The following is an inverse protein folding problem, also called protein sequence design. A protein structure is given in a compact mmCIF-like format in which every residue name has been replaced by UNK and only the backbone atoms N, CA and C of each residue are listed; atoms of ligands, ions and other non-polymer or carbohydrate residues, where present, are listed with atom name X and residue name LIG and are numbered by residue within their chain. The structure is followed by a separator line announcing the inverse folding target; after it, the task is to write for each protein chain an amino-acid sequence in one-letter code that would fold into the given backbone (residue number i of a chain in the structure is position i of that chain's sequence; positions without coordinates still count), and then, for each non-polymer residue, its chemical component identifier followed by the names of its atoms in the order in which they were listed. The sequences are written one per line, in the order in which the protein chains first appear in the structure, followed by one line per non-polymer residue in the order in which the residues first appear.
data_IF_705862406558
#
_entry.id   IF_705862406558
#
_cell.length_a   1.000
_cell.length_b   1.000
_cell.length_c   1.000
_cell.angle_alpha   90.00
_cell.angle_beta   90.00
_cell.angle_gamma   90.00
#
_symmetry.space_group_name_H-M   'P 1'
#
loop_
_entity.id
_entity.type
_entity.pdbx_description
1 polymer ?
#
# COMPACT_ATOMS: atom_id res chain seq x y z
N UNK A 1 23.12 35.80 16.26
CA UNK A 1 22.60 37.28 16.60
C UNK A 1 20.81 37.09 16.76
N UNK A 2 21.08 37.72 18.19
CA UNK A 2 19.49 38.12 17.78
C UNK A 2 18.85 39.32 17.47
N UNK A 3 18.27 39.48 16.36
CA UNK A 3 17.24 40.55 16.09
C UNK A 3 17.41 42.03 17.40
N UNK A 4 17.91 42.64 16.84
CA UNK A 4 17.47 43.92 17.64
C UNK A 4 17.07 45.31 17.31
N UNK A 5 16.10 45.75 18.54
CA UNK A 5 15.28 46.79 17.88
C UNK A 5 15.90 48.12 17.53
N UNK A 6 15.33 48.69 16.63
CA UNK A 6 15.86 50.22 16.52
C UNK A 6 15.30 51.36 16.59
N UNK A 7 16.55 52.44 17.09
CA UNK A 7 15.45 53.27 17.45
C UNK A 7 14.91 54.56 15.81
N UNK A 8 15.87 54.11 14.82
CA UNK A 8 15.42 54.83 14.19
C UNK A 8 14.81 53.74 12.92
N UNK A 9 14.18 54.04 11.82
CA UNK A 9 13.32 53.24 10.94
C UNK A 9 14.31 52.92 9.90
N UNK A 10 14.12 51.42 9.62
CA UNK A 10 15.55 50.81 8.81
C UNK A 10 14.57 49.80 7.76
N UNK A 11 15.14 49.43 6.80
CA UNK A 11 14.64 48.04 6.24
C UNK A 11 15.60 47.23 5.95
N UNK A 12 15.51 46.14 6.06
CA UNK A 12 16.15 44.86 5.72
C UNK A 12 15.39 43.84 5.22
N UNK A 13 16.39 42.87 4.75
CA UNK A 13 16.26 41.95 3.87
C UNK A 13 15.46 40.68 5.27
N UNK A 14 14.74 40.06 5.27
CA UNK A 14 13.95 39.07 5.88
C UNK A 14 13.45 37.80 5.11
N UNK A 15 13.67 36.68 5.73
CA UNK A 15 13.27 35.58 4.91
C UNK A 15 11.94 34.85 5.55
N UNK A 16 11.20 34.86 4.90
CA UNK A 16 9.74 34.57 5.05
C UNK A 16 9.19 33.11 5.20
N UNK A 17 8.90 32.62 6.61
CA UNK A 17 8.39 31.36 7.07
C UNK A 17 7.32 31.06 6.54
N UNK A 18 6.90 29.65 6.06
CA UNK A 18 5.47 29.45 6.09
C UNK A 18 4.94 28.81 7.38
N UNK A 19 3.61 29.64 7.57
CA UNK A 19 3.11 29.44 9.07
C UNK A 19 2.49 28.00 9.72
N UNK A 20 3.06 27.67 10.71
CA UNK A 20 2.69 26.34 11.26
C UNK A 20 4.06 25.31 10.93
N UNK A 21 4.53 25.28 9.88
CA UNK A 21 5.91 24.95 9.59
C UNK A 21 7.00 25.48 9.70
N UNK A 22 7.12 26.59 9.45
CA UNK A 22 8.69 27.41 9.40
C UNK A 22 9.50 27.00 8.31
N UNK A 23 8.86 26.76 7.39
CA UNK A 23 9.55 25.87 6.03
C UNK A 23 9.80 27.56 5.42
N UNK A 24 11.02 27.56 4.73
CA UNK A 24 11.78 29.07 4.22
C UNK A 24 10.67 29.12 2.56
N UNK A 25 10.29 30.42 2.54
CA UNK A 25 9.31 30.42 1.57
C UNK A 25 9.83 31.66 0.34
N UNK A 26 10.73 32.57 0.61
CA UNK A 26 11.54 33.22 -0.04
C UNK A 26 11.71 34.34 0.32
N UNK A 27 12.96 35.23 0.58
CA UNK A 27 13.50 36.27 0.93
C UNK A 27 12.83 38.12 0.41
N UNK A 28 12.47 38.48 1.06
CA UNK A 28 12.08 39.54 0.74
C UNK A 28 12.65 41.03 1.54
N UNK A 29 12.80 42.22 1.27
CA UNK A 29 13.02 43.55 2.38
C UNK A 29 11.14 43.97 3.08
N UNK A 30 11.89 44.33 4.01
CA UNK A 30 11.22 44.98 5.09
C UNK A 30 11.21 46.28 5.50
N UNK A 31 10.24 47.32 5.87
CA UNK A 31 10.61 48.16 6.30
C UNK A 31 9.99 47.87 7.57
N UNK A 32 10.68 48.08 8.51
CA UNK A 32 10.62 48.00 10.17
C UNK A 32 10.46 49.33 10.90
N UNK A 33 9.83 49.96 11.18
CA UNK A 33 9.10 51.21 12.13
C UNK A 33 10.27 50.90 13.25
N UNK A 34 10.52 52.37 13.82
CA UNK A 34 11.04 52.62 15.22
C UNK A 34 10.46 51.59 16.07
N UNK A 35 11.43 50.85 17.11
CA UNK A 35 10.85 49.70 18.32
C UNK A 35 9.65 49.15 17.60
N UNK A 36 9.86 48.70 16.89
CA UNK A 36 9.44 47.41 16.45
C UNK A 36 9.77 46.13 16.13
N UNK A 37 9.15 45.01 16.04
CA UNK A 37 10.18 43.62 15.82
C UNK A 37 10.26 43.32 14.18
N UNK A 38 10.55 42.33 13.89
CA UNK A 38 10.18 41.60 12.61
C UNK A 38 8.88 41.39 11.95
N UNK A 39 8.50 41.17 11.06
CA UNK A 39 7.14 40.84 10.68
C UNK A 39 6.91 39.41 11.41
N UNK A 40 5.98 39.13 11.44
CA UNK A 40 5.21 37.88 11.84
C UNK A 40 5.90 36.59 10.62
N UNK A 41 5.99 35.10 11.42
CA UNK A 41 6.68 34.66 10.05
C UNK A 41 7.68 34.90 9.39
N UNK A 42 8.85 35.59 9.78
CA UNK A 42 10.03 36.37 9.39
C UNK A 42 11.42 35.62 10.54
N UNK A 43 12.61 35.54 9.47
CA UNK A 43 14.08 35.75 10.72
C UNK A 43 14.78 36.50 9.58
N UNK A 44 15.65 37.73 10.07
CA UNK A 44 16.73 37.91 9.79
C UNK A 44 18.42 37.32 9.48
N UNK A 45 18.22 35.90 10.20
CA UNK A 45 18.87 34.76 9.50
C UNK A 45 19.02 34.16 8.36
N UNK A 46 19.41 34.39 7.06
CA UNK A 46 19.59 33.68 5.82
C UNK A 46 19.54 32.48 6.53
N UNK A 47 19.10 31.60 5.20
CA UNK A 47 19.48 30.34 5.17
C UNK A 47 20.48 29.75 4.96
N UNK A 48 21.00 28.50 4.78
CA UNK A 48 21.81 28.20 3.95
C UNK A 48 21.62 27.39 2.66
N UNK A 49 22.50 27.32 1.73
CA UNK A 49 22.52 26.84 0.35
C UNK A 49 21.03 25.41 0.45
N UNK A 50 20.32 25.29 0.26
CA UNK A 50 19.54 24.33 -0.10
C UNK A 50 19.30 23.47 -1.28
N UNK A 51 19.78 22.34 -0.95
CA UNK A 51 20.10 21.21 -2.18
C UNK A 51 18.79 20.86 -2.19
N UNK A 52 18.80 20.28 -3.99
CA UNK A 52 17.65 19.38 -4.45
C UNK A 52 17.32 18.45 -3.73
N UNK A 53 15.87 18.41 -3.24
CA UNK A 53 15.61 17.53 -2.81
C UNK A 53 15.20 17.91 -1.20
N UNK A 54 15.64 18.97 -0.57
CA UNK A 54 15.41 19.14 0.64
C UNK A 54 14.52 20.52 1.13
N UNK A 55 14.34 20.93 2.07
CA UNK A 55 13.91 22.41 2.68
C UNK A 55 14.28 22.62 3.36
N UNK A 56 14.56 24.31 4.10
CA UNK A 56 15.41 24.60 4.83
C UNK A 56 13.68 24.82 5.64
N UNK A 57 13.56 24.81 7.24
CA UNK A 57 12.93 24.91 8.15
C UNK A 57 14.08 25.74 9.41
N UNK A 58 13.18 27.11 9.18
CA UNK A 58 13.66 27.75 10.93
C UNK A 58 13.54 27.10 12.04
N UNK A 59 14.51 26.56 13.23
CA UNK A 59 14.11 26.60 14.19
C UNK A 59 14.26 27.87 15.86
N UNK A 60 13.64 29.12 15.54
CA UNK A 60 13.30 29.70 16.33
C UNK A 60 13.78 29.90 17.71
N UNK A 61 13.78 28.75 18.61
CA UNK A 61 14.33 28.45 19.69
C UNK A 61 15.96 28.38 19.60
N UNK A 62 16.16 28.01 18.69
CA UNK A 62 17.79 27.80 18.83
C UNK A 62 18.80 28.83 17.68
N UNK A 63 17.24 29.68 16.98
CA UNK A 63 17.67 30.79 16.35
C UNK A 63 18.48 29.97 14.83
N UNK A 64 18.16 29.15 14.42
CA UNK A 64 19.07 28.10 13.44
C UNK A 64 18.28 27.74 12.33
N UNK A 65 18.91 27.57 11.33
CA UNK A 65 18.15 26.75 10.20
C UNK A 65 18.65 25.12 9.90
N UNK A 66 17.70 24.44 10.09
CA UNK A 66 17.74 22.91 9.48
C UNK A 66 17.56 22.22 8.05
N UNK A 67 17.95 21.68 7.50
CA UNK A 67 17.64 21.10 6.12
C UNK A 67 16.85 19.79 6.55
N UNK A 68 15.59 19.34 6.24
CA UNK A 68 14.83 18.72 6.31
C UNK A 68 14.78 18.24 4.21
N UNK A 69 14.97 16.46 4.86
CA UNK A 69 14.53 16.25 3.36
C UNK A 69 13.18 16.14 2.55
N UNK A 70 12.72 16.52 1.84
CA UNK A 70 10.88 16.36 0.96
C UNK A 70 11.10 15.82 -0.02
N UNK A 71 10.61 14.51 0.38
CA UNK A 71 9.97 14.00 -0.40
C UNK A 71 8.34 13.80 -0.45
N UNK A 72 7.74 14.73 -0.17
CA UNK A 72 6.13 14.88 -0.41
C UNK A 72 5.89 14.92 -2.03
N UNK A 73 4.49 14.50 -1.94
CA UNK A 73 4.36 13.87 -3.38
C UNK A 73 4.58 12.87 -4.31
N UNK A 74 5.06 12.07 -3.69
CA UNK A 74 6.44 10.89 -4.30
C UNK A 74 5.52 9.54 -3.54
N UNK A 75 5.30 8.53 -4.10
CA UNK A 75 4.98 7.01 -3.77
C UNK A 75 6.34 6.25 -3.61
N UNK A 76 6.26 5.43 -2.88
CA UNK A 76 7.69 4.47 -2.62
C UNK A 76 6.30 2.93 -1.66
N UNK A 77 7.35 2.23 -1.86
CA UNK A 77 6.78 0.84 -1.86
C UNK A 77 7.18 -0.03 -0.45
N UNK A 78 6.47 -0.40 0.28
CA UNK A 78 6.94 -1.24 1.38
C UNK A 78 7.68 -2.42 0.46
N UNK A 79 8.96 -2.85 1.20
CA UNK A 79 9.57 -3.93 0.68
C UNK A 79 8.99 -5.17 0.98
N UNK A 80 8.17 -5.17 2.33
CA UNK A 80 7.49 -6.50 2.81
C UNK A 80 6.50 -6.94 1.71
N UNK A 81 5.26 -5.99 1.66
CA UNK A 81 4.10 -6.17 0.78
C UNK A 81 3.95 -5.68 -0.12
N UNK A 82 4.64 -5.01 -0.99
CA UNK A 82 4.81 -4.25 -2.04
C UNK A 82 3.40 -3.01 -2.10
N UNK A 83 3.08 -3.03 -0.77
CA UNK A 83 1.95 -1.68 -1.00
C UNK A 83 2.47 -0.35 -1.48
N UNK A 84 1.62 0.62 -1.91
CA UNK A 84 2.16 1.89 -2.24
C UNK A 84 2.09 2.92 -0.90
N UNK A 85 2.77 3.43 -0.62
CA UNK A 85 2.87 4.52 0.49
C UNK A 85 2.95 5.74 -0.27
N UNK A 86 2.31 6.87 -0.02
CA UNK A 86 2.07 8.14 -0.47
C UNK A 86 2.74 8.89 0.70
N UNK A 87 4.07 9.94 0.04
CA UNK A 87 4.74 10.41 1.16
C UNK A 87 3.94 12.35 1.31
N UNK A 88 3.48 12.52 2.59
CA UNK A 88 3.23 13.61 2.57
C UNK A 88 3.49 14.48 3.47
N UNK A 89 4.80 13.86 4.14
CA UNK A 89 5.01 14.91 5.57
C UNK A 89 6.59 15.01 4.87
N UNK A 90 6.92 15.99 5.47
CA UNK A 90 8.82 16.38 5.35
C UNK A 90 9.46 15.04 6.60
N UNK A 91 11.15 14.94 6.18
CA UNK A 91 11.52 13.93 6.85
C UNK A 91 11.85 13.29 5.83
N UNK A 92 13.16 12.34 6.69
CA UNK A 92 13.63 10.83 5.98
C UNK A 92 12.23 10.00 5.28
N UNK A 93 12.84 9.20 4.88
CA UNK A 93 11.67 8.52 4.02
C UNK A 93 11.68 7.25 5.19
N UNK A 94 10.72 6.76 5.25
CA UNK A 94 10.15 5.65 6.09
C UNK A 94 11.08 4.03 5.68
N UNK A 95 11.25 3.55 7.17
CA UNK A 95 12.44 2.07 6.51
C UNK A 95 11.54 1.14 5.87
N UNK A 96 12.40 0.43 5.39
CA UNK A 96 11.70 -0.82 4.48
C UNK A 96 11.04 -0.59 3.05
N UNK A 97 11.20 0.77 2.33
CA UNK A 97 10.31 1.02 1.24
C UNK A 97 11.77 1.02 0.24
N UNK A 98 11.13 1.22 -0.99
CA UNK A 98 11.97 1.63 -2.15
C UNK A 98 11.24 2.17 -3.07
N UNK A 99 11.95 2.36 -4.13
CA UNK A 99 11.34 3.82 -5.24
C UNK A 99 10.57 2.48 -6.10
N UNK A 100 10.88 1.48 -6.58
CA UNK A 100 10.67 0.43 -7.32
C UNK A 100 9.18 -0.02 -7.11
N UNK A 101 8.19 0.28 -8.28
CA UNK A 101 7.18 -0.63 -7.59
C UNK A 101 7.36 -2.23 -8.47
N UNK A 102 6.65 -3.06 -7.85
CA UNK A 102 6.36 -4.21 -8.05
C UNK A 102 5.65 -4.31 -9.20
N UNK A 103 5.94 -5.26 -10.09
CA UNK A 103 5.71 -5.60 -11.50
C UNK A 103 4.47 -6.22 -11.93
N UNK A 104 4.02 -7.01 -10.67
CA UNK A 104 2.85 -7.66 -11.00
C UNK A 104 2.34 -8.29 -9.68
N UNK A 105 1.53 -9.25 -9.55
CA UNK A 105 1.48 -10.45 -8.72
C UNK A 105 2.33 -11.33 -8.33
N UNK A 106 2.27 -11.35 -6.73
CA UNK A 106 3.35 -12.73 -6.03
C UNK A 106 4.70 -12.55 -6.67
N UNK A 107 5.28 -11.11 -5.95
CA UNK A 107 6.32 -10.29 -6.19
C UNK A 107 7.05 -10.30 -4.34
N UNK A 108 8.00 -10.54 -4.50
CA UNK A 108 9.11 -10.41 -3.11
C UNK A 108 10.34 -9.43 -3.60
N UNK A 109 10.66 -8.86 -2.57
CA UNK A 109 11.55 -7.61 -2.40
C UNK A 109 13.14 -8.89 -2.03
N UNK A 110 14.04 -8.73 -3.57
CA UNK A 110 15.29 -9.92 -2.99
C UNK A 110 16.40 -8.50 -2.36
N UNK A 111 16.53 -7.58 -1.94
CA UNK A 111 16.95 -6.24 -1.59
C UNK A 111 17.27 -5.26 -2.68
N UNK A 112 17.23 -6.06 -3.81
CA UNK A 112 17.66 -4.60 -5.01
C UNK A 112 16.53 -4.22 -6.03
N UNK A 113 15.52 -5.68 -6.06
CA UNK A 113 14.71 -5.84 -6.82
C UNK A 113 13.33 -6.53 -6.55
N UNK A 114 12.53 -6.38 -7.14
CA UNK A 114 11.31 -7.36 -7.67
C UNK A 114 11.53 -8.74 -7.96
N UNK A 115 11.65 -9.83 -7.56
CA UNK A 115 11.72 -10.86 -8.20
C UNK A 115 10.04 -12.02 -8.12
N UNK A 116 10.29 -12.73 -8.93
CA UNK A 116 9.09 -13.74 -8.64
C UNK A 116 9.03 -14.57 -7.54
N UNK A 117 7.66 -14.31 -6.79
CA UNK A 117 7.75 -15.15 -5.79
C UNK A 117 6.89 -16.60 -5.85
N UNK A 118 7.67 -17.51 -6.41
CA UNK A 118 6.96 -18.78 -7.01
C UNK A 118 6.29 -19.70 -5.75
N UNK A 119 6.73 -19.73 -4.27
CA UNK A 119 6.01 -20.10 -3.13
C UNK A 119 4.65 -20.00 -2.97
N UNK A 120 4.64 -18.53 -3.33
CA UNK A 120 3.33 -17.74 -2.75
C UNK A 120 2.12 -17.95 -3.86
N UNK A 121 2.63 -17.35 -5.15
CA UNK A 121 2.08 -18.30 -6.27
C UNK A 121 1.36 -19.71 -6.60
N UNK A 122 2.13 -20.62 -5.68
CA UNK A 122 2.16 -21.84 -5.48
C UNK A 122 0.92 -22.07 -4.63
N UNK A 123 1.02 -21.72 -3.20
CA UNK A 123 0.27 -21.49 -2.23
C UNK A 123 -1.15 -20.87 -2.94
N UNK A 124 -1.04 -20.23 -3.32
CA UNK A 124 -2.57 -19.36 -3.83
C UNK A 124 -3.25 -20.24 -4.87
N UNK A 125 -2.77 -20.64 -5.53
CA UNK A 125 -3.56 -21.45 -6.66
C UNK A 125 -3.67 -23.13 -5.90
N UNK A 126 -3.31 -23.23 -5.23
CA UNK A 126 -3.63 -24.94 -4.12
C UNK A 126 -4.59 -23.85 -3.24
N UNK A 127 -5.05 -22.76 -2.77
CA UNK A 127 -6.14 -22.35 -1.77
C UNK A 127 -7.26 -22.59 -2.98
N UNK A 128 -6.75 -21.13 -4.10
CA UNK A 128 -8.11 -21.54 -5.03
C UNK A 128 -8.44 -22.92 -5.55
N UNK A 129 -7.85 -23.47 -5.74
CA UNK A 129 -8.42 -24.77 -5.95
C UNK A 129 -9.09 -25.88 -5.02
N UNK A 130 -8.31 -25.80 -3.97
CA UNK A 130 -9.22 -26.33 -2.58
C UNK A 130 -10.83 -25.24 -2.37
N UNK A 131 -10.77 -24.26 -2.32
CA UNK A 131 -12.13 -23.23 -2.72
C UNK A 131 -13.03 -23.58 -3.87
N UNK A 132 -12.22 -24.03 -4.69
CA UNK A 132 -13.04 -24.51 -6.12
C UNK A 132 -13.53 -26.05 -5.89
N UNK A 133 -13.20 -26.91 -4.97
CA UNK A 133 -13.39 -28.21 -4.96
C UNK A 133 -14.33 -28.37 -3.83
N UNK A 134 -14.54 -27.66 -2.84
CA UNK A 134 -15.47 -27.72 -1.97
C UNK A 134 -16.55 -26.90 -2.26
N UNK A 135 -16.52 -25.57 -3.09
CA UNK A 135 -17.57 -25.14 -3.99
C UNK A 135 -18.89 -26.71 -4.64
N UNK A 136 -17.67 -27.35 -5.34
CA UNK A 136 -17.94 -28.38 -6.50
C UNK A 136 -18.93 -29.46 -5.79
N UNK A 137 -17.78 -29.79 -4.19
CA UNK A 137 -19.05 -30.93 -3.47
C UNK A 137 -19.73 -30.44 -2.61
N UNK A 138 -19.87 -29.13 -2.66
CA UNK A 138 -21.20 -28.70 -2.23
C UNK A 138 -22.37 -28.82 -3.03
N UNK A 139 -22.08 -28.19 -4.46
CA UNK A 139 -23.22 -28.67 -5.33
C UNK A 139 -23.59 -30.15 -5.65
N UNK A 140 -22.50 -30.82 -5.80
CA UNK A 140 -22.96 -31.90 -5.68
C UNK A 140 -24.02 -32.67 -5.02
N UNK A 141 -23.55 -32.97 -3.26
CA UNK A 141 -24.07 -32.49 -2.14
C UNK A 141 -25.81 -32.21 -2.40
N UNK A 142 -25.46 -30.95 -3.08
CA UNK A 142 -27.05 -30.12 -3.17
C UNK A 142 -28.09 -30.87 -4.26
N UNK A 143 -27.20 -31.49 -5.10
CA UNK A 143 -28.27 -32.62 -6.14
C UNK A 143 -28.38 -34.19 -6.33
N UNK A 144 -27.78 -34.50 -5.15
CA UNK A 144 -27.45 -35.70 -4.53
C UNK A 144 -29.08 -35.74 -3.45
N UNK A 145 -28.90 -35.14 -2.45
CA UNK A 145 -30.10 -34.93 -1.56
C UNK A 145 -31.19 -35.12 -2.47
N UNK A 146 -32.44 -34.41 -3.32
CA UNK A 146 -33.43 -34.90 -3.41
C UNK A 146 -33.54 -36.15 -4.25
N UNK A 147 -32.54 -36.15 -4.87
CA UNK A 147 -32.40 -37.78 -5.37
C UNK A 147 -32.61 -38.46 -4.70
N UNK A 148 -31.43 -38.62 -3.99
CA UNK A 148 -31.02 -39.76 -2.76
C UNK A 148 -32.93 -39.80 -2.33
N UNK A 149 -33.31 -38.52 -1.89
CA UNK A 149 -34.84 -38.57 -0.59
C UNK A 149 -35.70 -39.79 -1.73
N UNK A 150 -35.72 -39.32 -3.51
CA UNK A 150 -36.43 -39.60 -4.28
C UNK A 150 -36.61 -41.63 -4.04
N UNK A 151 -35.11 -42.11 -4.60
CA UNK A 151 -34.34 -42.98 -4.06
C UNK A 151 -35.26 -44.06 -2.97
N UNK A 152 -34.75 -43.45 -1.71
CA UNK A 152 -34.97 -43.92 -0.38
C UNK A 152 -36.63 -43.87 -0.16
N UNK A 153 -37.35 -43.16 -0.82
CA UNK A 153 -39.18 -43.10 -0.52
C UNK A 153 -39.70 -43.73 -1.68
N UNK A 154 -38.55 -44.57 -2.19
CA UNK A 154 -39.26 -45.81 -3.70
C UNK A 154 -40.16 -44.58 -4.63
N UNK A 155 -39.92 -43.42 -4.93
CA UNK A 155 -40.42 -43.25 -6.00
C UNK A 155 -39.84 -42.35 -7.06
N UNK A 156 -38.41 -42.75 -6.68
CA UNK A 156 -37.52 -42.37 -7.72
C UNK A 156 -37.75 -42.70 -9.41
N UNK A 157 -37.51 -41.87 -10.76
CA UNK A 157 -38.00 -42.56 -11.89
C UNK A 157 -36.78 -42.77 -12.05
N UNK A 158 -36.32 -43.80 -13.47
CA UNK A 158 -35.49 -44.21 -13.79
C UNK A 158 -34.39 -43.54 -14.38
N UNK A 159 -34.74 -42.28 -15.17
CA UNK A 159 -34.04 -40.83 -14.86
C UNK A 159 -33.43 -40.19 -13.82
N UNK A 160 -33.96 -40.19 -12.42
CA UNK A 160 -33.58 -40.19 -11.42
C UNK A 160 -32.51 -41.18 -10.94
N UNK A 161 -32.54 -41.82 -10.86
CA UNK A 161 -31.72 -43.26 -10.35
C UNK A 161 -30.37 -42.70 -11.08
N UNK A 162 -30.68 -42.92 -12.37
CA UNK A 162 -29.48 -42.74 -13.40
C UNK A 162 -28.75 -41.50 -13.10
N UNK A 163 -29.36 -40.08 -12.85
CA UNK A 163 -28.47 -38.79 -12.49
C UNK A 163 -28.37 -38.53 -11.24
N UNK A 164 -28.91 -39.57 -10.09
CA UNK A 164 -28.38 -39.90 -8.74
C UNK A 164 -26.69 -40.80 -8.85
N UNK A 165 -26.74 -41.67 -9.72
CA UNK A 165 -25.61 -42.34 -9.75
C UNK A 165 -24.44 -41.75 -10.55
N UNK A 166 -24.99 -40.67 -11.44
CA UNK A 166 -24.10 -40.05 -12.17
C UNK A 166 -23.49 -38.96 -11.05
N UNK A 167 -24.24 -38.58 -10.61
CA UNK A 167 -23.73 -37.25 -9.27
C UNK A 167 -22.79 -37.72 -8.36
N UNK A 168 -23.64 -38.98 -7.71
CA UNK A 168 -22.41 -39.57 -6.94
C UNK A 168 -21.12 -40.07 -7.43
N UNK A 169 -20.83 -40.71 -8.67
CA UNK A 169 -19.93 -40.85 -9.43
C UNK A 169 -18.82 -39.74 -9.63
N UNK A 170 -19.31 -38.15 -9.87
CA UNK A 170 -19.19 -37.32 -9.96
C UNK A 170 -18.19 -37.12 -8.44
N UNK A 171 -19.04 -37.26 -7.25
CA UNK A 171 -18.77 -36.77 -6.24
C UNK A 171 -17.32 -37.38 -5.72
N UNK A 172 -17.38 -39.13 -6.09
CA UNK A 172 -16.42 -39.71 -5.72
C UNK A 172 -15.32 -39.49 -6.71
N UNK A 173 -14.92 -38.97 -8.08
CA UNK A 173 -14.06 -38.22 -8.90
C UNK A 173 -13.44 -37.10 -7.99
N UNK A 174 -14.33 -36.23 -7.95
CA UNK A 174 -13.95 -34.59 -7.20
C UNK A 174 -13.17 -34.86 -5.59
N UNK A 175 -14.12 -36.00 -5.16
CA UNK A 175 -12.93 -36.21 -3.67
C UNK A 175 -11.38 -36.79 -3.60
N UNK A 176 -11.22 -37.17 -4.83
CA UNK A 176 -9.78 -37.69 -5.16
C UNK A 176 -8.55 -37.17 -5.88
N UNK A 177 -9.57 -35.93 -6.14
CA UNK A 177 -8.92 -34.23 -6.64
C UNK A 177 -7.75 -34.15 -5.79
N UNK A 178 -6.59 -33.96 -6.24
CA UNK A 178 -5.28 -33.94 -5.64
C UNK A 178 -5.23 -32.22 -6.10
N UNK A 179 -5.14 -31.30 -5.22
CA UNK A 179 -5.04 -29.85 -5.34
C UNK A 179 -3.58 -29.24 -5.09
N UNK A 180 -3.00 -30.03 -4.49
CA UNK A 180 -0.91 -29.58 -4.41
C UNK A 180 -0.90 -29.69 -6.27
N UNK A 181 -1.45 -30.10 -7.19
CA UNK A 181 -0.77 -29.83 -8.21
C UNK A 181 -1.38 -28.87 -9.12
N UNK A 182 -2.06 -28.18 -8.52
CA UNK A 182 -2.40 -26.59 -9.06
C UNK A 182 -0.97 -25.68 -9.45
N UNK A 183 -1.67 -24.71 -10.56
CA UNK A 183 -2.81 -25.04 -11.23
C UNK A 183 -3.55 -26.00 -12.40
N UNK A 184 -2.67 -27.06 -12.28
CA UNK A 184 -2.77 -28.03 -13.71
C UNK A 184 -3.25 -29.46 -12.75
N UNK A 185 -4.60 -28.76 -13.07
CA UNK A 185 -5.87 -29.96 -12.00
C UNK A 185 -6.80 -30.39 -13.14
N UNK A 186 -7.04 -31.87 -13.56
CA UNK A 186 -8.06 -32.27 -14.26
C UNK A 186 -9.31 -32.60 -13.41
N UNK A 187 -10.35 -31.09 -13.13
CA UNK A 187 -11.21 -31.40 -12.84
C UNK A 187 -12.72 -32.56 -13.48
N UNK A 188 -13.52 -33.29 -13.41
CA UNK A 188 -13.93 -34.00 -13.27
C UNK A 188 -15.67 -33.86 -14.52
N UNK A 189 -15.75 -34.05 -15.24
CA UNK A 189 -16.69 -33.44 -16.00
C UNK A 189 -17.95 -33.42 -14.81
N UNK A 190 -18.97 -32.70 -15.01
CA UNK A 190 -20.54 -32.35 -14.04
C UNK A 190 -21.65 -33.34 -15.26
N UNK A 191 -21.74 -33.96 -14.60
CA UNK A 191 -23.04 -34.93 -14.96
C UNK A 191 -24.03 -34.65 -15.58
#
# INVERSE_FOLDING_TARGET
MDFRMSEQPRTITIYNLLAGTNEFIGEGDAYIPPHTGLPANSTDIAPPDIPAGFVAVFNSDESSWHLVEDHRGKTVYDVASGDALFISELGSLPENVTWLSPEGEFQKWDGTAWVKDTEAEKLFRIREAEETKNSLMQVASEHIAPLQDAVDLEIATEKETLLLEAWKKYRVLLNRVDTSTAPDIEWPALP
#
